data_IF_028716356998
#
_entry.id   IF_028716356998
#
_cell.length_a   1.000
_cell.length_b   1.000
_cell.length_c   1.000
_cell.angle_alpha   90.00
_cell.angle_beta   90.00
_cell.angle_gamma   90.00
#
_symmetry.space_group_name_H-M   'P 1'
#
loop_
_entity.id
_entity.type
_entity.pdbx_description
1 polymer ?
#
# COMPACT_ATOMS: atom_id res chain seq x y z
N UNK A 1 12.17 -6.10 7.11
CA UNK A 1 11.79 -6.70 5.99
C UNK A 1 10.54 -7.19 5.29
N UNK A 2 9.61 -6.54 5.90
CA UNK A 2 8.69 -7.05 4.94
C UNK A 2 7.60 -6.26 3.58
N UNK A 3 8.36 -5.43 3.83
CA UNK A 3 8.45 -4.04 2.79
C UNK A 3 8.79 -4.55 1.07
N UNK A 4 10.07 -5.43 1.35
CA UNK A 4 10.61 -6.26 0.05
C UNK A 4 10.08 -7.60 -0.27
N UNK A 5 8.87 -7.99 1.08
CA UNK A 5 8.36 -9.27 0.77
C UNK A 5 6.94 -9.08 -0.15
N UNK A 6 6.59 -8.02 0.02
CA UNK A 6 5.22 -7.21 -0.53
C UNK A 6 5.86 -6.57 -1.92
N UNK A 7 6.52 -5.73 -2.28
CA UNK A 7 6.96 -5.51 -3.67
C UNK A 7 7.21 -6.33 -4.61
N UNK A 8 7.95 -7.56 -4.10
CA UNK A 8 7.67 -9.08 -4.61
C UNK A 8 7.01 -9.65 -5.16
N UNK A 9 6.32 -9.27 -4.58
CA UNK A 9 4.36 -10.28 -4.98
C UNK A 9 3.64 -9.14 -5.75
N UNK A 10 3.98 -7.96 -5.38
CA UNK A 10 3.47 -6.74 -6.32
C UNK A 10 4.19 -7.09 -7.90
N UNK A 11 5.19 -6.90 -8.22
CA UNK A 11 5.82 -7.25 -9.64
C UNK A 11 5.82 -8.21 -10.03
N UNK A 12 5.40 -9.64 -9.28
CA UNK A 12 4.83 -11.07 -9.67
C UNK A 12 3.27 -10.52 -10.45
N UNK A 13 2.58 -9.73 -9.63
CA UNK A 13 1.49 -9.49 -9.93
C UNK A 13 1.51 -8.66 -11.35
N UNK A 14 2.35 -7.68 -11.48
CA UNK A 14 2.89 -6.69 -12.20
C UNK A 14 3.23 -7.65 -13.63
N UNK A 15 4.48 -8.56 -13.62
CA UNK A 15 5.17 -8.84 -14.46
C UNK A 15 4.17 -10.47 -15.10
N UNK A 16 3.26 -11.00 -14.62
CA UNK A 16 2.28 -11.79 -15.40
C UNK A 16 0.80 -11.01 -15.93
N UNK A 17 0.67 -9.54 -15.88
CA UNK A 17 -0.59 -8.98 -16.12
C UNK A 17 -1.48 -8.88 -15.13
N UNK A 18 -1.45 -9.61 -14.40
CA UNK A 18 -2.91 -10.06 -13.69
C UNK A 18 -3.33 -8.04 -12.29
N UNK A 19 -3.84 -7.56 -12.97
CA UNK A 19 -3.91 -6.21 -12.39
C UNK A 19 -5.25 -5.61 -12.85
N UNK A 20 -6.60 -6.86 -13.44
CA UNK A 20 -8.32 -6.41 -13.40
C UNK A 20 -8.96 -7.89 -12.95
N UNK A 21 -9.60 -7.85 -12.71
CA UNK A 21 -10.60 -9.16 -12.57
C UNK A 21 -10.76 -10.14 -13.84
N UNK A 22 -10.49 -9.29 -14.87
CA UNK A 22 -10.93 -10.37 -16.52
C UNK A 22 -9.09 -10.94 -16.40
N UNK A 23 -7.97 -10.09 -15.88
CA UNK A 23 -6.53 -10.51 -16.02
C UNK A 23 -6.41 -11.16 -14.84
N UNK A 24 -7.44 -11.86 -14.17
CA UNK A 24 -6.91 -12.73 -12.74
C UNK A 24 -6.62 -14.10 -13.10
N UNK A 25 -4.48 -14.00 -12.00
CA UNK A 25 -4.61 -15.24 -12.33
C UNK A 25 -4.35 -16.15 -10.83
N UNK A 26 -4.28 -17.59 -11.27
CA UNK A 26 -4.00 -18.29 -9.89
C UNK A 26 -2.74 -17.81 -9.16
N UNK A 27 -3.26 -18.20 -7.81
CA UNK A 27 -1.62 -18.08 -6.88
C UNK A 27 -0.58 -18.88 -7.61
N UNK A 28 -0.52 -19.85 -7.64
CA UNK A 28 0.23 -20.95 -8.93
C UNK A 28 0.68 -20.51 -9.68
N UNK A 29 0.22 -19.82 -10.92
CA UNK A 29 0.90 -18.83 -12.05
C UNK A 29 1.48 -17.84 -11.80
N UNK A 30 0.80 -17.28 -10.43
CA UNK A 30 1.89 -15.96 -9.76
C UNK A 30 3.23 -16.21 -8.59
N UNK A 31 3.10 -17.83 -8.52
CA UNK A 31 4.28 -18.20 -8.20
C UNK A 31 4.31 -17.19 -6.75
N UNK A 32 3.00 -17.08 -5.80
CA UNK A 32 2.72 -16.68 -4.20
C UNK A 32 1.80 -17.54 -4.13
N UNK A 33 3.22 -17.71 -3.01
CA UNK A 33 2.54 -18.85 -1.63
C UNK A 33 1.37 -18.25 -0.66
N UNK A 34 0.37 -18.99 -0.34
CA UNK A 34 -0.48 -18.42 -0.18
C UNK A 34 -0.45 -18.17 2.20
N UNK A 35 0.16 -17.47 2.23
CA UNK A 35 1.15 -16.86 3.62
C UNK A 35 0.12 -16.20 4.02
N UNK A 36 0.41 -15.92 5.72
CA UNK A 36 -0.58 -15.02 6.49
C UNK A 36 -0.46 -13.38 5.64
N UNK A 37 0.91 -13.00 4.57
CA UNK A 37 1.41 -11.82 4.44
C UNK A 37 -0.07 -11.79 3.63
N UNK A 38 -0.11 -12.40 2.44
CA UNK A 38 -0.65 -12.64 1.38
C UNK A 38 -1.91 -12.61 1.73
N UNK A 39 -2.54 -12.93 2.88
CA UNK A 39 -4.32 -12.61 3.41
C UNK A 39 -3.90 -11.61 3.68
N UNK A 40 -3.39 -11.24 4.33
CA UNK A 40 -3.27 -9.11 5.00
C UNK A 40 -3.10 -8.27 3.51
N UNK A 41 -2.64 -8.62 2.60
CA UNK A 41 -2.90 -7.74 1.19
C UNK A 41 -4.34 -8.31 1.13
N UNK A 42 -5.09 -9.25 0.93
CA UNK A 42 -6.56 -9.51 0.54
C UNK A 42 -7.29 -8.43 1.80
N UNK A 43 -7.28 -9.29 2.23
CA UNK A 43 -8.02 -8.16 3.76
C UNK A 43 -8.13 -6.15 3.49
N UNK A 44 -6.62 -6.04 3.06
CA UNK A 44 -6.44 -4.42 2.99
C UNK A 44 -7.14 -3.88 1.22
N UNK A 45 -7.71 -5.03 0.68
CA UNK A 45 -7.78 -5.16 -0.61
C UNK A 45 -7.11 -4.29 -1.63
N UNK A 46 -5.78 -4.42 -1.69
CA UNK A 46 -4.63 -4.59 -2.44
C UNK A 46 -4.77 -5.66 -3.37
N UNK A 47 -4.86 -6.77 -2.92
CA UNK A 47 -5.20 -7.62 -4.11
C UNK A 47 -6.72 -8.04 -4.11
N UNK A 48 -7.53 -8.42 -5.01
CA UNK A 48 -8.67 -8.77 -4.69
C UNK A 48 -9.25 -10.07 -5.92
N UNK A 49 -9.72 -11.14 -4.87
CA UNK A 49 -10.62 -11.95 -5.62
C UNK A 49 -11.16 -12.00 -6.56
N UNK A 50 -11.26 -12.22 -7.67
CA UNK A 50 -12.43 -12.15 -9.23
C UNK A 50 -13.21 -13.55 -9.22
N UNK A 51 -12.37 -14.51 -8.86
CA UNK A 51 -13.13 -15.98 -8.98
C UNK A 51 -12.53 -16.85 -7.98
N UNK A 52 -12.99 -18.16 -7.71
CA UNK A 52 -11.86 -19.19 -6.74
C UNK A 52 -10.67 -19.27 -7.00
N UNK A 53 -9.61 -18.76 -5.95
CA UNK A 53 -8.34 -18.93 -6.25
C UNK A 53 -7.64 -17.93 -7.09
N UNK A 54 -7.98 -17.25 -8.31
CA UNK A 54 -8.03 -16.20 -9.20
C UNK A 54 -7.90 -14.99 -8.52
N UNK A 55 -6.27 -14.41 -8.17
CA UNK A 55 -6.66 -12.79 -7.70
C UNK A 55 -5.57 -11.50 -8.93
N UNK A 56 -6.60 -10.61 -8.86
CA UNK A 56 -5.70 -9.45 -9.34
C UNK A 56 -5.21 -8.25 -8.46
N UNK A 57 -3.83 -7.45 -9.06
CA UNK A 57 -3.80 -6.20 -8.23
C UNK A 57 -4.67 -5.07 -8.41
N UNK A 58 -5.02 -4.45 -7.40
CA UNK A 58 -5.87 -3.69 -7.67
C UNK A 58 -4.87 -2.26 -7.54
N UNK A 59 -4.75 -1.65 -9.07
CA UNK A 59 -3.93 -0.44 -9.38
C UNK A 59 -4.38 0.61 -8.21
N UNK A 60 -5.23 1.51 -8.74
CA UNK A 60 -6.06 2.49 -8.06
C UNK A 60 -5.86 2.14 -6.73
N UNK A 61 -6.16 1.29 -5.71
CA UNK A 61 -5.79 1.21 -4.40
C UNK A 61 -4.54 1.34 -3.90
N UNK A 62 -3.64 0.25 -4.87
CA UNK A 62 -1.92 0.28 -5.06
C UNK A 62 -1.59 2.11 -4.68
N UNK A 63 -2.19 2.30 -5.95
CA UNK A 63 -1.61 4.12 -5.80
C UNK A 63 -2.43 5.01 -4.11
N UNK A 64 -3.70 4.85 -3.87
CA UNK A 64 -3.96 5.35 -3.29
C UNK A 64 -3.11 5.19 -1.74
N UNK A 65 -2.84 4.09 -1.51
CA UNK A 65 -2.08 3.74 -0.40
C UNK A 65 -0.68 3.96 -0.15
N UNK A 66 -0.29 4.59 -1.29
CA UNK A 66 1.07 5.33 -1.57
C UNK A 66 0.49 6.75 -1.16
N UNK A 67 -0.58 7.18 -1.68
CA UNK A 67 -0.49 8.61 -1.96
C UNK A 67 -0.83 8.90 -0.01
N UNK A 68 -1.98 8.28 0.36
CA UNK A 68 -2.18 8.57 1.86
C UNK A 68 -0.90 8.58 2.84
N UNK A 69 -0.21 7.64 2.39
CA UNK A 69 1.24 7.54 3.52
C UNK A 69 1.45 9.05 2.94
N UNK A 70 1.85 9.56 1.75
CA UNK A 70 2.86 10.90 1.75
C UNK A 70 1.84 11.86 2.37
N UNK A 71 0.59 11.86 2.21
CA UNK A 71 -0.30 12.90 2.77
C UNK A 71 -0.30 12.73 4.19
N UNK A 72 -0.13 12.02 5.01
CA UNK A 72 0.19 11.46 6.63
C UNK A 72 1.37 12.34 6.87
N UNK A 73 2.60 11.97 5.73
CA UNK A 73 3.43 12.31 6.68
C UNK A 73 3.79 13.49 6.14
N UNK A 74 3.38 14.49 5.30
CA UNK A 74 3.17 16.40 4.88
C UNK A 74 2.53 16.68 5.93
N UNK A 75 1.45 16.19 6.50
CA UNK A 75 0.42 16.49 7.50
C UNK A 75 1.06 16.94 9.31
N UNK A 76 1.61 15.59 9.34
CA UNK A 76 3.37 15.49 10.40
C UNK A 76 4.00 16.52 10.33
N UNK A 77 4.85 16.60 9.44
CA UNK A 77 5.71 17.56 9.20
C UNK A 77 5.23 18.83 9.31
N UNK A 78 3.87 19.46 8.62
CA UNK A 78 3.44 20.73 8.88
C UNK A 78 2.82 21.14 10.34
N UNK A 79 1.79 19.91 10.96
CA UNK A 79 1.81 20.15 12.56
C UNK A 79 3.32 20.68 13.14
N UNK A 80 4.21 19.85 12.96
CA UNK A 80 5.48 19.89 13.46
C UNK A 80 6.48 21.37 13.49
N UNK A 81 6.06 21.56 12.22
CA UNK A 81 6.44 22.78 11.72
C UNK A 81 5.65 24.24 12.53
N UNK A 82 4.36 23.88 12.85
CA UNK A 82 3.37 24.75 13.16
C UNK A 82 3.66 25.10 14.77
N UNK A 83 4.04 23.89 15.00
CA UNK A 83 4.16 23.63 16.76
C UNK A 83 5.30 24.56 17.24
N UNK A 84 6.67 24.25 16.34
CA UNK A 84 7.50 25.22 16.40
C UNK A 84 7.33 27.01 16.64
N UNK A 85 6.89 26.90 15.45
CA UNK A 85 6.48 28.71 15.26
C UNK A 85 5.61 29.12 16.10
N UNK A 86 4.79 28.27 16.80
CA UNK A 86 3.92 28.43 17.84
C UNK A 86 4.89 29.15 19.13
N UNK A 87 5.90 27.91 19.35
CA UNK A 87 6.89 28.04 20.90
C UNK A 87 7.73 28.86 20.46
N UNK A 88 7.84 29.14 19.74
CA UNK A 88 9.05 30.41 19.30
C UNK A 88 8.34 32.10 19.70
N UNK A 89 7.18 31.84 18.76
CA UNK A 89 6.34 32.89 19.23
C UNK A 89 6.11 33.59 20.69
N UNK A 90 5.58 32.30 21.27
CA UNK A 90 5.44 32.62 23.07
C UNK A 90 6.88 32.46 23.22
N UNK A 91 8.06 32.12 23.53
CA UNK A 91 8.92 32.24 23.89
C UNK A 91 9.47 34.07 23.44
N UNK A 92 9.28 34.67 22.61
CA UNK A 92 9.82 35.80 22.63
C UNK A 92 8.77 37.12 23.14
N UNK A 93 7.55 36.15 23.25
CA UNK A 93 6.23 37.67 23.47
C UNK A 93 6.34 37.46 25.02
N UNK A 94 6.91 36.93 26.04
CA UNK A 94 7.17 36.70 27.07
C UNK A 94 8.30 36.89 28.04
#
# INVERSE_FOLDING_TARGET
MIRVHVNRMIQKFRDKGALSAETARDLDELEVKRRQLFHRLVQRRIFIEAAPQKYYLNQPKLLIYNKKRRIMVITILLFTIYLLITGIYLLQNH
#
